data_IF_694122207103
#
_entry.id   IF_694122207103
#
_cell.length_a   1.000
_cell.length_b   1.000
_cell.length_c   1.000
_cell.angle_alpha   90.00
_cell.angle_beta   90.00
_cell.angle_gamma   90.00
#
_symmetry.space_group_name_H-M   'P 1'
#
loop_
_entity.id
_entity.type
_entity.pdbx_description
1 polymer ?
#
# COMPACT_ATOMS: atom_id res chain seq x y z
N UNK A 1 28.73 -9.66 -26.52
CA UNK A 1 27.73 -8.79 -26.87
C UNK A 1 26.88 -9.04 -27.42
N UNK A 2 26.70 -10.48 -28.19
CA UNK A 2 25.71 -10.82 -29.02
C UNK A 2 24.88 -11.79 -27.57
N UNK A 3 25.24 -12.31 -26.60
CA UNK A 3 24.69 -12.91 -25.39
C UNK A 3 23.96 -11.92 -24.45
N UNK A 4 24.36 -10.66 -24.66
CA UNK A 4 23.97 -9.69 -23.61
C UNK A 4 22.82 -9.22 -24.18
N UNK A 5 22.76 -8.94 -25.49
CA UNK A 5 21.92 -8.45 -26.36
C UNK A 5 20.39 -9.80 -26.20
N UNK A 6 20.74 -10.46 -26.08
CA UNK A 6 19.44 -11.58 -26.02
C UNK A 6 19.05 -11.49 -24.86
N UNK A 7 20.03 -11.31 -24.15
CA UNK A 7 19.27 -11.59 -22.16
C UNK A 7 18.55 -10.42 -22.58
N UNK A 8 19.00 -8.95 -22.93
CA UNK A 8 18.59 -7.97 -22.86
C UNK A 8 17.02 -7.92 -23.31
N UNK A 9 16.87 -8.52 -24.44
CA UNK A 9 15.83 -9.08 -25.20
C UNK A 9 14.91 -9.97 -24.18
N UNK A 10 15.46 -10.65 -23.85
CA UNK A 10 14.33 -11.57 -22.72
C UNK A 10 13.97 -10.64 -21.43
N UNK A 11 14.61 -9.77 -20.95
CA UNK A 11 14.00 -9.15 -20.09
C UNK A 11 13.23 -8.25 -20.22
N UNK A 12 13.58 -7.61 -21.27
CA UNK A 12 12.21 -6.20 -21.87
C UNK A 12 10.99 -7.09 -22.43
N UNK A 13 10.75 -8.19 -22.48
CA UNK A 13 9.66 -8.82 -23.04
C UNK A 13 8.83 -9.47 -21.76
N UNK A 14 9.58 -9.42 -20.88
CA UNK A 14 9.11 -9.80 -19.26
C UNK A 14 8.59 -8.46 -18.49
N UNK A 15 8.98 -7.33 -19.02
CA UNK A 15 8.85 -6.17 -18.31
C UNK A 15 7.24 -5.71 -18.66
N UNK A 16 6.56 -4.99 -17.82
CA UNK A 16 5.18 -4.09 -18.23
C UNK A 16 5.96 -2.69 -18.91
N UNK A 17 5.33 -2.20 -19.77
CA UNK A 17 5.51 -1.21 -20.87
C UNK A 17 5.86 0.48 -19.85
N UNK A 18 5.11 0.53 -18.84
CA UNK A 18 5.80 1.85 -17.55
C UNK A 18 7.13 1.51 -17.44
N UNK A 19 7.62 0.48 -17.39
CA UNK A 19 9.51 0.42 -16.70
C UNK A 19 9.86 0.91 -17.73
N UNK A 20 9.80 0.56 -19.14
CA UNK A 20 10.59 1.18 -20.46
C UNK A 20 11.63 2.28 -19.67
N UNK A 21 10.55 3.52 -20.31
CA UNK A 21 11.34 5.00 -19.82
C UNK A 21 12.36 4.61 -18.58
N UNK A 22 12.10 3.80 -17.79
CA UNK A 22 13.04 3.52 -16.67
C UNK A 22 14.60 2.75 -16.68
N UNK A 23 14.14 1.98 -18.02
CA UNK A 23 15.42 1.39 -18.02
C UNK A 23 16.21 1.73 -19.46
N UNK A 24 15.63 2.81 -20.21
CA UNK A 24 16.34 3.41 -21.58
C UNK A 24 17.79 3.77 -21.89
N UNK A 25 18.22 4.23 -20.39
CA UNK A 25 20.01 4.31 -20.11
C UNK A 25 20.59 3.51 -19.83
N UNK A 26 20.34 2.04 -19.98
CA UNK A 26 20.58 0.98 -19.14
C UNK A 26 21.28 0.13 -20.12
N UNK A 27 22.48 0.26 -20.36
CA UNK A 27 23.53 -0.58 -21.34
C UNK A 27 23.60 -2.31 -21.73
N UNK A 28 23.60 -2.38 -20.19
CA UNK A 28 23.68 -4.20 -20.41
C UNK A 28 21.96 -4.79 -18.94
N UNK A 29 22.03 -6.12 -19.96
CA UNK A 29 21.18 -6.89 -18.95
C UNK A 29 21.40 -6.47 -17.46
N UNK A 30 22.50 -6.42 -16.85
CA UNK A 30 22.57 -6.29 -15.24
C UNK A 30 21.76 -4.96 -14.29
N UNK A 31 22.39 -4.19 -15.57
CA UNK A 31 22.30 -2.84 -15.14
C UNK A 31 20.07 -2.99 -14.88
N UNK A 32 19.87 -3.22 -16.20
CA UNK A 32 18.25 -3.93 -16.14
C UNK A 32 17.51 -4.02 -15.07
N UNK A 33 18.30 -5.17 -14.80
CA UNK A 33 17.78 -5.98 -13.79
C UNK A 33 18.13 -5.46 -12.55
N UNK A 34 19.15 -4.38 -11.90
CA UNK A 34 19.28 -4.21 -10.97
C UNK A 34 18.54 -2.81 -10.92
N UNK A 35 18.14 -2.42 -12.00
CA UNK A 35 17.01 -1.03 -11.73
C UNK A 35 15.93 -1.54 -11.31
N UNK A 36 15.49 -2.30 -12.08
CA UNK A 36 14.08 -3.45 -11.95
C UNK A 36 13.47 -3.59 -10.26
N UNK A 37 14.73 -3.98 -10.37
CA UNK A 37 14.77 -4.86 -8.72
C UNK A 37 14.48 -3.62 -7.84
N UNK A 38 15.13 -2.41 -7.89
CA UNK A 38 15.52 -1.78 -7.20
C UNK A 38 13.76 -0.72 -7.02
N UNK A 39 13.16 -0.59 -8.44
CA UNK A 39 12.23 -0.31 -8.62
C UNK A 39 10.93 -0.86 -7.99
N UNK A 40 10.82 -1.98 -8.27
CA UNK A 40 10.26 -3.34 -7.08
C UNK A 40 9.95 -2.67 -5.56
N UNK A 41 11.42 -2.88 -4.95
CA UNK A 41 11.83 -2.55 -3.71
C UNK A 41 10.93 -1.38 -3.28
N UNK A 42 10.87 0.18 -4.20
CA UNK A 42 10.35 1.31 -4.01
C UNK A 42 8.92 1.00 -3.48
N UNK A 43 8.56 0.20 -5.09
CA UNK A 43 6.96 0.64 -4.51
C UNK A 43 6.50 -0.79 -3.42
N UNK A 44 7.30 -1.80 -3.29
CA UNK A 44 7.06 -2.35 -1.61
C UNK A 44 6.92 -1.44 -0.85
N UNK A 45 7.81 -0.92 -0.61
CA UNK A 45 8.15 0.04 0.40
C UNK A 45 6.87 0.98 0.67
N UNK A 46 6.41 1.30 -0.34
CA UNK A 46 5.63 2.55 -0.39
C UNK A 46 4.33 1.98 0.09
N UNK A 47 4.20 0.19 -0.55
CA UNK A 47 2.87 -0.05 -0.07
C UNK A 47 2.45 -0.03 1.32
N UNK A 48 4.06 -1.08 2.05
CA UNK A 48 4.16 -1.03 3.53
C UNK A 48 3.97 -0.25 4.16
N UNK A 49 4.84 0.98 3.62
CA UNK A 49 4.05 2.03 4.28
C UNK A 49 3.05 2.76 4.60
N UNK A 50 1.92 2.95 3.37
CA UNK A 50 0.69 2.89 3.15
C UNK A 50 -0.18 2.14 4.41
N UNK A 51 0.46 0.77 4.15
CA UNK A 51 -0.51 -0.23 4.83
C UNK A 51 -0.11 -0.08 6.32
N UNK A 52 0.82 0.62 6.96
CA UNK A 52 1.82 0.91 8.46
C UNK A 52 0.63 2.30 8.95
N UNK A 53 0.77 3.24 7.89
CA UNK A 53 -0.15 4.60 8.29
C UNK A 53 -1.34 3.96 8.98
N UNK A 54 -2.19 3.59 7.57
CA UNK A 54 -3.69 3.44 8.08
C UNK A 54 -3.80 1.93 9.27
N UNK A 55 -2.59 1.24 9.78
CA UNK A 55 -3.10 0.91 11.00
C UNK A 55 -2.94 1.12 12.13
N UNK A 56 -1.62 2.22 12.15
CA UNK A 56 -1.53 3.25 12.75
C UNK A 56 -2.80 3.94 13.37
N UNK A 57 -3.48 4.31 12.19
CA UNK A 57 -4.88 5.13 12.62
C UNK A 57 -5.79 4.85 13.27
N UNK A 58 -5.84 3.64 12.37
CA UNK A 58 -6.61 2.10 13.49
C UNK A 58 -6.67 2.22 14.71
N UNK A 59 -5.27 1.94 15.03
CA UNK A 59 -4.62 1.65 16.48
C UNK A 59 -5.64 3.05 17.50
N UNK A 60 -4.89 4.17 16.78
CA UNK A 60 -5.32 4.89 17.73
C UNK A 60 -6.84 5.83 17.43
N UNK A 61 -7.79 5.17 16.63
CA UNK A 61 -9.09 5.71 16.36
C UNK A 61 -9.89 5.55 17.56
N UNK A 62 -10.62 7.12 18.05
CA UNK A 62 -11.12 7.11 19.07
C UNK A 62 -12.04 7.95 18.73
N UNK A 63 -13.68 8.55 19.59
CA UNK A 63 -14.15 9.46 19.44
C UNK A 63 -13.15 10.33 19.78
N UNK A 64 -13.59 12.34 19.68
CA UNK A 64 -13.02 13.67 20.28
C UNK A 64 -14.10 13.73 21.09
N UNK A 65 -13.66 14.77 21.84
CA UNK A 65 -14.55 15.58 22.63
C UNK A 65 -15.69 16.22 21.97
N UNK A 66 -16.75 15.82 22.82
CA UNK A 66 -18.71 16.79 21.92
C UNK A 66 -18.25 16.77 20.82
N UNK A 67 -17.76 15.25 20.03
CA UNK A 67 -18.13 14.29 18.70
C UNK A 67 -19.52 13.79 18.77
N UNK A 68 -20.16 13.86 18.26
CA UNK A 68 -21.51 13.26 17.91
C UNK A 68 -21.24 12.19 17.79
N UNK A 69 -22.77 10.93 17.91
CA UNK A 69 -22.16 9.23 17.52
C UNK A 69 -22.30 9.73 16.17
N UNK A 70 -23.30 10.13 15.00
CA UNK A 70 -23.07 10.19 13.95
C UNK A 70 -21.57 10.63 12.91
N UNK A 71 -21.40 11.83 13.64
CA UNK A 71 -19.88 11.95 13.29
C UNK A 71 -19.01 10.79 13.68
N UNK A 72 -18.71 10.53 14.33
CA UNK A 72 -17.83 9.72 15.05
C UNK A 72 -18.34 8.20 13.98
N UNK A 73 -19.42 7.66 13.78
CA UNK A 73 -19.57 6.51 13.39
C UNK A 73 -19.63 6.62 11.55
N UNK A 74 -19.75 8.08 11.22
CA UNK A 74 -19.35 8.35 10.00
C UNK A 74 -17.33 8.32 9.09
N UNK A 75 -16.79 8.60 10.61
CA UNK A 75 -15.61 8.60 10.33
C UNK A 75 -14.93 6.98 10.64
N UNK A 76 -16.02 6.35 11.35
CA UNK A 76 -15.59 4.89 11.61
C UNK A 76 -15.65 4.17 10.46
N UNK A 77 -16.92 4.04 9.32
CA UNK A 77 -17.15 3.71 8.16
C UNK A 77 -16.18 3.91 7.41
N UNK A 78 -15.99 5.11 7.07
CA UNK A 78 -14.55 5.58 5.53
C UNK A 78 -13.36 4.88 6.40
N UNK A 79 -12.73 4.84 7.35
CA UNK A 79 -11.62 4.21 7.77
C UNK A 79 -11.76 2.33 7.85
N UNK A 80 -12.81 1.82 8.08
CA UNK A 80 -13.22 0.39 7.80
C UNK A 80 -13.26 0.41 6.25
N UNK A 81 -13.52 0.68 5.43
CA UNK A 81 -13.65 1.25 4.03
C UNK A 81 -12.26 0.78 3.48
N UNK A 82 -11.36 2.19 3.89
CA UNK A 82 -9.93 1.94 3.26
C UNK A 82 -9.58 0.95 3.62
N UNK A 83 -9.54 -0.02 4.69
CA UNK A 83 -8.95 -0.63 5.00
C UNK A 83 -9.79 -2.23 4.52
N UNK A 84 -11.00 -2.54 4.40
CA UNK A 84 -11.35 -3.17 3.06
C UNK A 84 -10.59 -2.95 1.51
N UNK A 85 -10.63 -1.96 0.97
CA UNK A 85 -9.89 -1.78 -0.09
C UNK A 85 -8.42 -1.69 -0.05
N UNK A 86 -7.74 -1.52 1.17
CA UNK A 86 -6.25 -2.68 1.29
C UNK A 86 -6.22 -3.76 1.41
N UNK A 87 -7.09 -4.27 1.29
CA UNK A 87 -6.99 -6.25 1.31
C UNK A 87 -6.81 -6.56 3.70
N UNK A 88 -7.09 -5.89 3.79
CA UNK A 88 -6.41 -5.91 4.92
C UNK A 88 -8.02 -5.61 5.97
N UNK A 89 -8.54 -6.65 6.50
CA UNK A 89 -10.13 -6.51 7.21
C UNK A 89 -10.39 -6.76 8.33
N UNK A 90 -9.91 -6.52 9.63
CA UNK A 90 -10.46 -7.01 10.84
C UNK A 90 -11.58 -7.86 11.20
N UNK A 91 -12.03 -8.65 11.02
CA UNK A 91 -13.00 -9.24 11.99
C UNK A 91 -14.49 -8.23 11.82
N UNK A 92 -15.25 -8.64 11.54
CA UNK A 92 -16.72 -8.00 11.84
C UNK A 92 -17.01 -7.28 13.48
N UNK A 93 -16.45 -8.76 14.23
CA UNK A 93 -16.23 -8.88 15.47
C UNK A 93 -15.93 -7.92 16.02
N UNK A 94 -14.20 -7.65 15.97
CA UNK A 94 -13.36 -7.46 16.04
C UNK A 94 -13.43 -5.22 15.98
N UNK A 95 -14.05 -5.05 14.51
CA UNK A 95 -14.21 -3.84 14.17
C UNK A 95 -15.45 -3.09 15.04
N UNK A 96 -16.75 -4.17 15.53
CA UNK A 96 -17.65 -3.76 16.09
C UNK A 96 -17.10 -3.71 18.02
N UNK A 97 -16.59 -4.05 18.19
CA UNK A 97 -15.65 -4.19 19.75
C UNK A 97 -14.73 -2.62 19.98
N UNK A 98 -14.13 -2.62 18.57
CA UNK A 98 -13.02 -1.20 18.75
C UNK A 98 -14.05 0.07 18.47
N UNK A 99 -15.40 -0.14 17.86
CA UNK A 99 -16.31 1.14 17.98
C UNK A 99 -16.55 1.36 18.86
N UNK A 100 -17.31 -0.01 19.43
CA UNK A 100 -17.93 0.54 21.03
C UNK A 100 -17.13 1.13 22.36
N UNK A 101 -15.68 0.19 22.10
CA UNK A 101 -14.32 0.82 23.58
C UNK A 101 -14.31 2.12 23.14
N UNK A 102 -14.26 2.31 22.14
CA UNK A 102 -13.60 4.14 21.54
C UNK A 102 -14.54 5.26 21.65
N UNK A 103 -15.93 4.87 21.91
CA UNK A 103 -16.73 6.25 21.79
C UNK A 103 -16.98 6.57 23.47
N UNK A 104 -16.60 7.70 23.45
CA UNK A 104 -16.63 8.34 24.68
C UNK A 104 -18.16 8.90 25.23
N UNK A 105 -18.52 8.61 26.27
CA UNK A 105 -19.93 9.26 26.53
C UNK A 105 -19.79 10.38 26.33
N UNK A 106 -21.08 11.68 25.70
CA UNK A 106 -21.68 12.42 25.29
C UNK A 106 -21.68 13.66 26.60
#
# INVERSE_FOLDING_TARGET
IEADDQAIQTILLGLPEDIYAAVDSCETAQEILLRVQQMMKGSDIEIQEKKAKLFNEWERFTSNEGESIESYYHRFLKLINDLKRNKHFPEKIASNLKFLNNLQPE
#
